data_IF_840887179996
#
_entry.id   IF_840887179996
#
_cell.length_a   1.000
_cell.length_b   1.000
_cell.length_c   1.000
_cell.angle_alpha   90.00
_cell.angle_beta   90.00
_cell.angle_gamma   90.00
#
_symmetry.space_group_name_H-M   'P 1'
#
loop_
_entity.id
_entity.type
_entity.pdbx_description
1 polymer ?
#
# COMPACT_ATOMS: atom_id res chain seq x y z
N UNK A 1 10.15 -14.51 -2.90
CA UNK A 1 8.90 -14.51 -2.26
C UNK A 1 7.67 -15.39 -2.82
N UNK A 2 7.53 -15.79 -3.86
CA UNK A 2 6.51 -16.72 -4.21
C UNK A 2 6.83 -18.48 -4.25
N UNK A 3 8.27 -18.62 -4.50
CA UNK A 3 8.63 -19.83 -4.58
C UNK A 3 8.53 -20.39 -2.57
N UNK A 4 8.88 -19.07 -1.92
CA UNK A 4 8.58 -19.20 0.02
C UNK A 4 7.38 -19.41 0.29
N UNK A 5 6.20 -19.03 -0.62
CA UNK A 5 4.83 -18.94 -0.67
C UNK A 5 4.38 -20.23 -0.50
N UNK A 6 4.67 -20.95 -2.22
CA UNK A 6 4.89 -22.32 -1.76
C UNK A 6 5.25 -23.11 -1.24
N UNK A 7 6.27 -22.89 -0.74
CA UNK A 7 7.10 -23.60 0.26
C UNK A 7 5.75 -23.78 1.31
N UNK A 8 5.31 -22.84 1.87
CA UNK A 8 4.41 -22.91 2.56
C UNK A 8 2.65 -23.19 2.42
N UNK A 9 2.48 -23.86 0.88
CA UNK A 9 1.50 -24.62 0.47
C UNK A 9 0.35 -23.46 0.66
N UNK A 10 0.96 -22.13 0.07
CA UNK A 10 -0.36 -20.79 -0.42
C UNK A 10 0.24 -21.11 -2.40
N UNK A 11 -1.11 -20.93 -2.81
CA UNK A 11 -0.84 -20.87 -3.99
C UNK A 11 -0.04 -19.59 -4.44
N UNK A 12 0.77 -19.58 -5.63
CA UNK A 12 1.18 -18.17 -5.97
C UNK A 12 1.62 -18.08 -7.00
N UNK A 13 0.80 -16.70 -7.67
CA UNK A 13 1.05 -16.40 -9.25
C UNK A 13 2.10 -15.57 -9.23
N UNK A 14 2.82 -15.25 -10.04
CA UNK A 14 4.13 -14.38 -10.25
C UNK A 14 3.74 -13.54 -11.87
N UNK A 15 2.98 -12.16 -11.46
CA UNK A 15 2.89 -11.30 -12.42
C UNK A 15 2.19 -9.97 -11.67
N UNK A 16 2.31 -8.90 -12.43
CA UNK A 16 1.81 -7.73 -11.96
C UNK A 16 0.61 -7.52 -11.31
N UNK A 17 -0.12 -6.99 -10.74
CA UNK A 17 -1.53 -7.26 -10.22
C UNK A 17 -2.40 -6.92 -11.83
N UNK A 18 -1.96 -5.95 -12.48
CA UNK A 18 -2.38 -5.26 -13.97
C UNK A 18 -2.58 -6.45 -15.29
N UNK A 19 -1.56 -7.51 -14.89
CA UNK A 19 -1.94 -8.81 -15.75
C UNK A 19 -1.99 -9.95 -15.12
N UNK A 20 -2.29 -10.13 -13.63
CA UNK A 20 -2.75 -11.23 -12.84
C UNK A 20 -4.29 -11.60 -13.46
N UNK A 21 -4.37 -12.50 -13.79
CA UNK A 21 -6.02 -13.34 -13.89
C UNK A 21 -6.43 -14.44 -13.15
N UNK A 22 -7.73 -13.91 -12.63
CA UNK A 22 -7.96 -15.04 -11.37
C UNK A 22 -8.39 -16.65 -11.74
N UNK A 23 -8.57 -16.43 -13.62
CA UNK A 23 -8.57 -17.70 -14.04
C UNK A 23 -9.96 -18.43 -13.60
N UNK A 24 -11.17 -17.57 -13.53
CA UNK A 24 -12.29 -18.30 -12.76
C UNK A 24 -12.31 -18.01 -11.44
N UNK A 25 -11.07 -17.85 -10.80
CA UNK A 25 -11.57 -17.74 -9.01
C UNK A 25 -12.13 -16.62 -8.75
N UNK A 26 -12.52 -16.92 -7.60
CA UNK A 26 -13.29 -16.00 -6.90
C UNK A 26 -13.14 -15.73 -5.22
N UNK A 27 -12.75 -14.45 -4.69
CA UNK A 27 -12.67 -14.04 -3.12
C UNK A 27 -13.36 -13.67 -2.66
N UNK A 28 -13.18 -13.77 -0.72
CA UNK A 28 -14.09 -13.41 0.14
C UNK A 28 -13.45 -12.37 0.60
N UNK A 29 -12.26 -12.08 0.18
CA UNK A 29 -11.28 -10.59 0.43
C UNK A 29 -10.24 -10.85 -0.38
N UNK A 30 -9.53 -9.70 -0.86
CA UNK A 30 -8.28 -9.29 -1.39
C UNK A 30 -7.09 -8.30 -0.37
N UNK A 31 -6.31 -8.84 -0.34
CA UNK A 31 -5.28 -7.87 0.98
C UNK A 31 -4.03 -7.36 0.38
N UNK A 32 -3.71 -6.38 0.54
CA UNK A 32 -2.77 -5.84 -0.20
C UNK A 32 -1.70 -4.81 1.07
N UNK A 33 -1.28 -5.82 1.35
CA UNK A 33 -0.42 -5.32 2.94
C UNK A 33 1.13 -4.38 2.49
N UNK A 34 1.06 -3.20 2.36
CA UNK A 34 1.82 -1.98 2.13
C UNK A 34 2.28 -1.89 0.16
N UNK A 35 1.74 -2.52 -0.62
CA UNK A 35 1.72 -2.51 -2.01
C UNK A 35 0.80 -2.30 -2.86
N UNK A 36 -0.13 -1.01 -2.74
CA UNK A 36 -1.11 -0.83 -3.48
C UNK A 36 -0.84 0.56 -4.06
N UNK A 37 0.48 1.20 -3.40
CA UNK A 37 0.68 2.36 -4.16
C UNK A 37 1.72 1.79 -5.53
N UNK A 38 1.92 0.68 -5.61
CA UNK A 38 2.46 0.37 -7.28
C UNK A 38 1.17 -0.35 -7.99
N UNK A 39 0.25 0.07 -7.71
CA UNK A 39 -1.02 -0.91 -8.48
C UNK A 39 -1.23 0.63 -8.91
N UNK A 40 -2.20 0.56 -10.33
CA UNK A 40 -2.65 1.49 -11.08
C UNK A 40 -4.00 1.74 -10.37
N UNK A 41 -4.48 2.59 -9.69
CA UNK A 41 -5.90 2.65 -9.08
C UNK A 41 -7.03 2.37 -9.97
N UNK A 42 -6.97 3.25 -11.32
CA UNK A 42 -8.55 2.49 -11.77
C UNK A 42 -8.47 1.23 -12.54
N UNK A 43 -7.44 0.30 -12.87
CA UNK A 43 -7.48 -1.02 -13.10
C UNK A 43 -7.01 -1.66 -12.08
N UNK A 44 -6.69 -1.49 -11.22
CA UNK A 44 -6.49 -2.13 -9.58
C UNK A 44 -7.67 -2.24 -9.36
N UNK A 45 -8.50 -1.38 -9.02
CA UNK A 45 -9.81 -1.41 -8.20
C UNK A 45 -11.15 -2.48 -9.05
N UNK A 46 -11.25 -1.98 -10.25
CA UNK A 46 -11.60 -2.42 -11.64
C UNK A 46 -11.41 -4.36 -11.40
N UNK A 47 -10.34 -4.49 -11.30
CA UNK A 47 -9.29 -5.91 -11.06
C UNK A 47 -10.08 -6.69 -9.51
N UNK A 48 -9.78 -5.74 -8.99
CA UNK A 48 -10.38 -6.69 -7.29
C UNK A 48 -11.80 -6.74 -7.54
N UNK A 49 -12.89 -5.79 -8.22
CA UNK A 49 -14.45 -5.66 -8.00
C UNK A 49 -14.37 -7.24 -8.65
N UNK A 50 -13.40 -7.13 -10.04
CA UNK A 50 -13.99 -8.53 -10.70
C UNK A 50 -13.59 -9.60 -10.36
N UNK A 51 -12.48 -9.84 -8.95
CA UNK A 51 -12.17 -11.12 -8.46
C UNK A 51 -12.95 -11.09 -6.91
N UNK A 52 -13.43 -10.60 -6.42
CA UNK A 52 -14.40 -10.68 -5.60
C UNK A 52 -15.50 -11.11 -5.53
N UNK A 53 -16.11 -11.90 -4.52
CA UNK A 53 -17.43 -12.26 -4.74
C UNK A 53 -18.46 -11.11 -3.65
N UNK A 54 -19.69 -11.37 -5.11
CA UNK A 54 -20.67 -10.17 -3.61
C UNK A 54 -20.82 -10.21 -2.75
N UNK A 55 -20.54 -9.05 -1.81
CA UNK A 55 -20.16 -8.84 -0.43
C UNK A 55 -18.92 -9.21 0.05
N UNK A 56 -18.06 -9.34 -1.02
CA UNK A 56 -16.43 -9.50 -0.52
C UNK A 56 -15.38 -8.02 -0.47
N UNK A 57 -14.57 -7.89 0.48
CA UNK A 57 -13.50 -7.21 0.74
C UNK A 57 -12.38 -7.09 0.52
N UNK A 58 -12.08 -5.58 -0.19
CA UNK A 58 -10.78 -5.23 -0.20
C UNK A 58 -10.26 -4.65 0.90
N UNK A 59 -8.95 -4.96 1.42
CA UNK A 59 -8.33 -4.77 2.59
C UNK A 59 -7.23 -3.81 2.18
N UNK A 60 -7.18 -2.91 2.20
CA UNK A 60 -5.25 -2.35 1.83
C UNK A 60 -4.88 -1.89 3.50
N UNK A 61 -3.63 -2.30 3.59
CA UNK A 61 -2.90 -1.75 4.94
C UNK A 61 -1.32 -1.17 4.56
N UNK A 62 -1.16 -0.06 5.44
CA UNK A 62 0.45 0.68 5.34
C UNK A 62 0.88 0.22 6.39
N UNK A 63 1.88 0.25 6.59
CA UNK A 63 3.03 -0.12 7.60
C UNK A 63 3.59 1.13 7.96
N UNK A 64 3.32 1.88 8.92
CA UNK A 64 3.56 3.24 9.40
C UNK A 64 4.87 2.96 10.44
N UNK A 65 5.69 3.55 9.94
CA UNK A 65 6.99 3.62 9.92
C UNK A 65 7.71 4.77 11.05
N UNK A 66 8.00 5.24 12.46
CA UNK A 66 8.75 6.22 13.17
C UNK A 66 10.13 5.99 12.94
N UNK A 67 11.08 6.86 12.49
CA UNK A 67 12.67 6.49 13.02
C UNK A 67 12.85 7.01 14.36
N UNK A 68 13.59 6.13 14.77
CA UNK A 68 14.38 6.52 16.08
C UNK A 68 15.42 7.84 16.19
N UNK A 69 15.38 9.18 16.88
CA UNK A 69 15.60 10.22 16.56
C UNK A 69 17.27 10.36 16.45
N UNK A 70 18.27 9.23 16.86
CA UNK A 70 19.47 9.13 16.26
C UNK A 70 19.85 8.62 14.95
N UNK A 71 18.82 8.06 14.74
CA UNK A 71 19.21 7.51 12.61
C UNK A 71 18.32 7.89 12.42
N UNK A 72 17.59 9.24 12.74
CA UNK A 72 16.95 10.35 11.83
C UNK A 72 17.99 11.36 11.79
N UNK A 73 18.92 11.53 13.01
CA UNK A 73 19.83 12.62 12.63
C UNK A 73 21.37 11.99 11.82
N UNK A 74 21.41 11.10 11.92
CA UNK A 74 22.47 10.12 11.48
C UNK A 74 22.19 10.78 9.96
N UNK A 75 21.36 10.15 9.12
CA UNK A 75 20.28 9.91 8.01
C UNK A 75 20.52 11.36 7.57
N UNK A 76 19.88 12.49 8.12
CA UNK A 76 19.87 13.83 7.57
C UNK A 76 21.39 14.38 7.82
N UNK A 77 22.14 14.28 8.38
CA UNK A 77 23.36 14.87 8.16
C UNK A 77 23.99 14.37 6.87
N UNK A 78 23.66 12.70 6.64
CA UNK A 78 24.46 12.47 5.24
C UNK A 78 23.71 13.06 4.01
N UNK A 79 22.19 13.29 4.17
CA UNK A 79 21.24 13.61 3.12
C UNK A 79 21.85 15.06 2.79
N UNK A 80 21.70 16.11 4.10
CA UNK A 80 22.33 17.51 3.46
C UNK A 80 24.01 17.61 2.57
N UNK A 81 24.84 16.80 3.23
CA UNK A 81 25.92 16.85 2.41
C UNK A 81 26.18 15.98 1.04
N UNK A 82 25.39 14.90 0.94
CA UNK A 82 25.24 14.14 -0.64
C UNK A 82 24.06 14.78 -1.50
N UNK A 83 23.19 14.93 -1.00
CA UNK A 83 21.64 15.24 -1.39
C UNK A 83 20.52 16.26 -0.77
N UNK A 84 21.67 17.30 -1.00
CA UNK A 84 21.07 18.51 -0.09
C UNK A 84 19.36 18.89 -0.49
N UNK A 85 19.36 18.47 -1.79
CA UNK A 85 18.04 19.21 -2.74
C UNK A 85 17.11 17.98 -2.45
N UNK A 86 17.67 16.70 -1.62
CA UNK A 86 16.56 15.80 -1.61
C UNK A 86 14.89 16.50 -0.87
N UNK A 87 13.63 16.05 -1.57
CA UNK A 87 12.27 16.10 -0.78
C UNK A 87 11.94 15.61 0.43
N UNK A 88 13.10 14.95 1.37
CA UNK A 88 12.95 14.70 2.15
C UNK A 88 13.13 15.33 4.09
N UNK A 89 11.90 15.14 4.87
CA UNK A 89 12.45 15.99 6.19
C UNK A 89 12.53 14.74 6.88
N UNK A 90 13.43 14.35 6.95
CA UNK A 90 14.09 13.05 8.53
C UNK A 90 13.78 13.36 9.22
N UNK A 91 13.84 14.67 10.19
CA UNK A 91 13.69 15.01 11.65
C UNK A 91 12.03 14.95 11.45
N UNK A 92 11.37 15.43 11.05
CA UNK A 92 9.99 15.18 10.40
C UNK A 92 9.38 13.64 10.95
N UNK A 93 10.13 12.41 10.55
CA UNK A 93 9.69 11.09 11.12
C UNK A 93 10.08 10.14 12.23
N UNK A 94 10.53 11.52 13.31
CA UNK A 94 10.55 10.98 14.88
C UNK A 94 9.19 11.45 14.84
N UNK A 95 8.74 12.39 14.52
CA UNK A 95 7.41 13.09 15.59
C UNK A 95 6.10 12.23 14.97
N UNK A 96 5.58 11.46 15.91
CA UNK A 96 4.38 10.60 15.65
C UNK A 96 3.40 11.11 14.79
N UNK A 97 2.85 12.38 15.39
CA UNK A 97 1.65 13.01 14.94
C UNK A 97 2.00 13.72 13.66
N UNK A 98 3.44 14.27 12.87
CA UNK A 98 3.06 14.45 11.49
C UNK A 98 3.52 13.17 10.82
N UNK A 99 3.85 11.98 11.48
CA UNK A 99 4.15 10.74 10.68
C UNK A 99 2.64 9.97 10.21
N UNK A 100 1.68 10.24 11.34
CA UNK A 100 0.30 9.85 11.37
C UNK A 100 -0.60 10.55 10.47
N UNK A 101 -0.07 11.87 10.20
CA UNK A 101 -0.99 12.98 9.63
C UNK A 101 -0.20 12.47 8.02
N UNK A 102 1.18 12.26 7.55
CA UNK A 102 1.25 11.91 6.16
C UNK A 102 0.44 10.78 5.80
N UNK A 103 0.63 10.15 6.89
CA UNK A 103 -0.18 8.64 6.40
C UNK A 103 -1.59 8.86 6.23
N UNK A 104 -2.37 9.47 6.82
CA UNK A 104 -3.65 9.69 7.02
C UNK A 104 -4.17 10.42 5.44
N UNK A 105 -2.99 10.66 5.46
CA UNK A 105 -3.64 11.93 3.59
C UNK A 105 -3.53 10.95 2.62
N UNK A 106 -2.23 9.93 2.37
CA UNK A 106 -1.87 9.04 1.62
C UNK A 106 -3.00 7.50 1.55
N UNK A 107 -3.77 7.17 2.82
CA UNK A 107 -4.82 6.50 3.02
C UNK A 107 -6.05 7.40 2.87
N UNK A 108 -6.49 8.08 2.92
CA UNK A 108 -7.71 9.14 2.75
C UNK A 108 -7.66 9.28 0.99
N UNK A 109 -6.72 9.92 0.28
CA UNK A 109 -6.06 9.89 -1.13
C UNK A 109 -6.76 8.57 -1.88
N UNK A 110 -5.78 7.13 -1.26
CA UNK A 110 -6.26 6.02 -1.86
C UNK A 110 -7.52 5.63 -2.00
N UNK A 111 -8.21 5.86 -0.48
CA UNK A 111 -9.86 5.13 -0.05
C UNK A 111 -10.49 6.17 -1.67
N UNK A 112 -10.65 7.38 -1.65
CA UNK A 112 -11.15 8.32 -2.59
C UNK A 112 -10.89 7.34 -4.17
N UNK A 113 -9.33 7.28 -4.47
CA UNK A 113 -9.64 6.71 -5.63
C UNK A 113 -10.14 5.77 -5.91
N UNK A 114 -10.32 4.92 -4.63
CA UNK A 114 -10.95 3.22 -4.68
C UNK A 114 -12.23 3.40 -5.28
N UNK A 115 -13.23 4.56 -4.37
CA UNK A 115 -14.19 4.55 -4.27
C UNK A 115 -14.69 5.24 -5.52
N UNK A 116 -13.68 6.34 -5.91
CA UNK A 116 -14.17 7.05 -7.34
C UNK A 116 -14.14 6.33 -8.53
N UNK A 117 -13.76 5.07 -8.06
CA UNK A 117 -13.41 4.28 -9.95
C UNK A 117 -14.52 2.99 -9.43
N UNK A 118 -15.52 2.95 -8.45
CA UNK A 118 -16.96 2.64 -8.46
C UNK A 118 -16.50 1.02 -7.91
N UNK A 119 -18.09 0.38 -7.65
CA UNK A 119 -17.63 -0.78 -7.65
C UNK A 119 -17.62 -1.39 -5.98
N UNK A 120 -17.34 -0.21 -4.87
CA UNK A 120 -16.73 -0.56 -3.45
C UNK A 120 -18.40 0.43 -3.05
N UNK A 121 -18.64 0.42 -2.11
CA UNK A 121 -19.15 1.25 -0.54
C UNK A 121 -18.49 1.99 0.09
N UNK A 122 -18.52 3.19 1.12
CA UNK A 122 -17.81 3.92 1.63
C UNK A 122 -16.35 3.04 2.55
N UNK A 123 -15.64 3.42 2.24
CA UNK A 123 -14.42 2.95 3.01
C UNK A 123 -14.48 3.07 4.43
N UNK A 124 -13.98 2.27 5.22
CA UNK A 124 -13.75 2.47 6.92
C UNK A 124 -12.27 2.56 6.67
N UNK A 125 -11.80 3.31 7.92
CA UNK A 125 -11.12 3.76 8.19
C UNK A 125 -10.31 4.04 9.64
#
# INVERSE_FOLDING_TARGET
>A
MADLARHRVVEADVATFEAWGPAGRTFDAVVAGQAWHWIDPAAGTAKVALALRPGGQLAVLWNVFRLPVTVAEACAAVYRRVMPDAPVNLPALTQEAKVMDAYQALVTKTADAIQGAGGFSTPQQ
#
